data_IF_862687038336
#
_entry.id   IF_862687038336
#
_cell.length_a   1.000
_cell.length_b   1.000
_cell.length_c   1.000
_cell.angle_alpha   90.00
_cell.angle_beta   90.00
_cell.angle_gamma   90.00
#
_symmetry.space_group_name_H-M   'P 1'
#
loop_
_entity.id
_entity.type
_entity.pdbx_description
1 polymer ?
#
# COMPACT_ATOMS: atom_id res chain seq x y z
N UNK A 1 -12.93 2.81 -39.92
CA UNK A 1 -14.39 3.03 -39.39
C UNK A 1 -15.01 1.70 -38.45
N UNK A 2 -14.89 0.58 -38.70
CA UNK A 2 -15.22 -0.54 -38.34
C UNK A 2 -13.96 -1.05 -37.11
N UNK A 3 -12.45 -0.98 -37.74
CA UNK A 3 -11.85 -1.90 -37.12
C UNK A 3 -11.09 -0.90 -36.08
N UNK A 4 -11.23 0.55 -35.74
CA UNK A 4 -11.13 1.33 -34.51
C UNK A 4 -11.68 0.81 -33.04
N UNK A 5 -12.84 0.46 -33.32
CA UNK A 5 -14.04 0.07 -32.27
C UNK A 5 -13.60 -1.35 -31.45
N UNK A 6 -13.00 -1.90 -32.38
CA UNK A 6 -12.93 -3.57 -31.88
C UNK A 6 -11.20 -3.86 -31.16
N UNK A 7 -10.20 -2.30 -31.32
CA UNK A 7 -9.45 -2.49 -30.74
C UNK A 7 -9.59 -1.63 -29.18
N UNK A 8 -10.60 -0.58 -29.16
CA UNK A 8 -10.85 0.15 -27.77
C UNK A 8 -11.46 -1.04 -26.59
N UNK A 9 -12.41 -1.91 -27.91
CA UNK A 9 -12.92 -3.14 -26.69
C UNK A 9 -12.07 -3.74 -26.08
N UNK A 10 -10.86 -3.79 -26.59
CA UNK A 10 -9.77 -5.32 -26.28
C UNK A 10 -9.09 -4.39 -25.28
N UNK A 11 -8.75 -3.03 -25.37
CA UNK A 11 -8.02 -2.63 -24.24
C UNK A 11 -8.93 -2.07 -23.29
N UNK A 12 -10.02 -1.73 -23.29
CA UNK A 12 -11.25 -1.88 -22.06
C UNK A 12 -11.15 -3.22 -21.31
N UNK A 13 -11.34 -4.20 -22.16
CA UNK A 13 -11.59 -5.48 -21.80
C UNK A 13 -10.45 -5.99 -20.88
N UNK A 14 -8.89 -5.65 -21.19
CA UNK A 14 -7.46 -5.30 -20.74
C UNK A 14 -7.69 -4.63 -19.28
N UNK A 15 -8.08 -3.17 -19.67
CA UNK A 15 -7.97 -2.60 -18.60
C UNK A 15 -8.88 -2.93 -16.95
N UNK A 16 -10.32 -3.67 -17.47
CA UNK A 16 -11.21 -4.60 -16.93
C UNK A 16 -10.57 -5.79 -15.60
N UNK A 17 -9.89 -6.44 -16.95
CA UNK A 17 -8.91 -7.48 -15.75
C UNK A 17 -8.07 -7.01 -15.16
N UNK A 18 -7.16 -6.15 -15.55
CA UNK A 18 -6.16 -5.74 -14.74
C UNK A 18 -6.64 -5.11 -13.68
N UNK A 19 -8.28 -4.15 -13.70
CA UNK A 19 -8.61 -3.44 -12.50
C UNK A 19 -9.24 -4.84 -11.81
N UNK A 20 -9.75 -5.60 -12.19
CA UNK A 20 -10.54 -6.73 -11.34
C UNK A 20 -9.55 -7.50 -10.64
N UNK A 21 -8.17 -8.01 -11.12
CA UNK A 21 -6.94 -8.30 -10.91
C UNK A 21 -6.43 -7.42 -9.38
N UNK A 22 -6.52 -6.17 -9.45
CA UNK A 22 -5.82 -5.28 -8.82
C UNK A 22 -6.67 -5.04 -7.44
N UNK A 23 -7.82 -4.49 -7.66
CA UNK A 23 -9.06 -4.80 -6.70
C UNK A 23 -9.29 -6.19 -5.93
N UNK A 24 -8.36 -6.73 -6.36
CA UNK A 24 -8.00 -8.37 -5.58
C UNK A 24 -7.31 -8.31 -4.87
N UNK A 25 -6.06 -8.25 -5.21
CA UNK A 25 -4.83 -7.70 -4.64
C UNK A 25 -5.05 -7.10 -3.90
N UNK A 26 -5.79 -5.50 -3.96
CA UNK A 26 -5.65 -4.45 -3.21
C UNK A 26 -6.48 -5.17 -1.63
N UNK A 27 -7.07 -5.96 -1.36
CA UNK A 27 -7.77 -6.48 -0.26
C UNK A 27 -6.89 -7.33 1.05
N UNK A 28 -5.59 -7.84 0.34
CA UNK A 28 -4.68 -9.27 1.27
C UNK A 28 -3.64 -8.81 1.40
N UNK A 29 -3.00 -7.57 1.22
CA UNK A 29 -1.41 -7.39 0.97
C UNK A 29 -1.41 -7.02 2.54
N UNK A 30 -0.84 -7.16 3.93
CA UNK A 30 -0.60 -7.25 4.98
C UNK A 30 1.05 -6.94 5.36
N UNK A 31 1.54 -6.11 5.98
CA UNK A 31 3.01 -5.84 6.48
C UNK A 31 2.85 -5.58 7.68
N UNK A 32 3.97 -6.10 8.44
CA UNK A 32 3.82 -5.73 10.08
C UNK A 32 5.51 -4.77 9.81
N UNK A 33 5.38 -3.59 10.95
CA UNK A 33 6.31 -2.95 11.67
C UNK A 33 6.27 -2.70 13.44
N UNK A 34 7.70 -2.35 13.82
CA UNK A 34 7.93 -2.40 15.08
C UNK A 34 7.42 -1.20 15.63
N UNK A 35 6.22 -0.68 16.56
CA UNK A 35 6.52 0.94 16.83
C UNK A 35 7.55 1.21 17.44
N UNK A 36 8.56 2.48 17.22
CA UNK A 36 9.27 3.14 17.89
C UNK A 36 9.08 3.58 19.40
N UNK A 37 7.67 3.73 19.44
CA UNK A 37 7.06 4.33 20.81
C UNK A 37 7.52 3.51 22.03
N UNK A 38 6.25 2.39 21.57
CA UNK A 38 5.70 1.82 22.72
C UNK A 38 6.83 0.34 22.34
N UNK A 39 7.37 -0.43 20.97
CA UNK A 39 7.87 -1.67 21.04
C UNK A 39 6.80 -2.78 20.49
N UNK A 40 5.87 -2.74 20.06
CA UNK A 40 4.55 -3.21 19.67
C UNK A 40 4.93 -3.55 18.23
N UNK A 41 4.60 -5.09 17.94
CA UNK A 41 4.29 -5.65 16.64
C UNK A 41 2.78 -5.06 16.18
N UNK A 42 2.92 -4.17 14.68
CA UNK A 42 1.63 -3.46 14.54
C UNK A 42 1.42 -4.25 13.44
N UNK A 43 0.08 -4.46 12.80
CA UNK A 43 -0.14 -5.17 11.46
C UNK A 43 -0.85 -4.47 10.47
N UNK A 44 -0.85 -3.92 9.54
CA UNK A 44 -1.37 -2.51 8.88
C UNK A 44 -1.49 -3.39 7.40
N UNK A 45 -3.02 -2.91 6.46
CA UNK A 45 -2.70 -3.24 5.31
C UNK A 45 -2.17 -2.15 4.58
N UNK A 46 -2.14 -2.77 3.51
CA UNK A 46 -0.89 -2.14 2.37
C UNK A 46 -1.87 -1.71 0.89
N UNK A 47 -1.85 -0.92 0.36
CA UNK A 47 -2.56 -0.86 -1.01
C UNK A 47 -1.22 -0.40 -1.87
N UNK A 48 -0.98 -1.44 -2.89
CA UNK A 48 -0.30 -1.32 -3.78
C UNK A 48 -0.24 -0.10 -5.05
N UNK A 49 -1.74 0.47 -5.11
CA UNK A 49 -2.34 1.69 -5.52
C UNK A 49 -1.45 2.93 -5.25
N UNK A 50 -0.57 3.33 -4.11
CA UNK A 50 -0.14 4.07 -3.34
C UNK A 50 1.26 4.18 -4.41
N UNK A 51 1.82 3.29 -5.40
CA UNK A 51 2.74 3.30 -5.83
C UNK A 51 4.01 2.42 -5.00
N UNK A 52 4.80 2.54 -5.37
CA UNK A 52 6.06 1.23 -5.41
C UNK A 52 6.97 1.69 -3.92
N UNK A 53 6.63 2.59 -3.58
CA UNK A 53 7.46 3.28 -2.36
C UNK A 53 6.57 4.37 -1.79
N UNK A 54 5.73 4.04 -0.44
CA UNK A 54 4.75 4.62 0.07
C UNK A 54 5.52 4.70 1.22
N UNK A 55 5.36 6.31 1.56
CA UNK A 55 5.39 6.71 2.88
C UNK A 55 4.17 7.69 3.70
N UNK A 56 3.70 7.42 5.06
CA UNK A 56 2.21 8.53 5.23
C UNK A 56 2.49 8.29 7.06
N UNK A 57 1.88 8.87 7.82
CA UNK A 57 1.90 9.07 9.03
C UNK A 57 0.91 8.21 9.45
N UNK A 58 0.89 7.85 10.83
CA UNK A 58 -0.22 6.76 11.56
C UNK A 58 0.02 6.61 12.78
N UNK A 59 -1.34 7.05 13.63
CA UNK A 59 -1.03 6.82 14.92
C UNK A 59 -0.79 5.19 15.51
N UNK A 60 0.02 4.85 16.45
CA UNK A 60 0.09 3.49 16.85
C UNK A 60 -1.21 3.15 17.72
N UNK A 61 -1.59 2.10 17.12
CA UNK A 61 -3.01 1.83 18.08
C UNK A 61 -3.09 1.28 19.28
N UNK A 62 -1.99 0.98 19.91
CA UNK A 62 -1.69 0.58 20.85
C UNK A 62 -1.04 1.97 21.95
N UNK A 63 -0.53 2.84 21.30
CA UNK A 63 0.02 3.28 22.40
C UNK A 63 -0.11 5.69 21.59
N UNK A 64 -0.83 5.08 20.89
CA UNK A 64 -1.44 6.77 19.90
C UNK A 64 -0.43 7.88 19.39
N UNK A 65 1.12 7.63 19.67
CA UNK A 65 2.02 8.29 19.40
C UNK A 65 2.13 7.74 17.45
N UNK A 66 2.46 9.03 16.73
CA UNK A 66 2.55 8.89 15.41
C UNK A 66 3.68 8.35 15.46
N UNK A 67 3.19 7.65 13.94
CA UNK A 67 4.19 6.49 13.47
C UNK A 67 4.01 7.00 11.83
N UNK A 68 5.81 7.64 11.52
CA UNK A 68 6.26 7.42 9.97
C UNK A 68 6.14 6.04 9.37
N UNK A 69 4.86 5.53 8.86
CA UNK A 69 5.04 4.57 8.04
C UNK A 69 6.24 4.42 6.65
N UNK A 70 7.02 3.71 6.49
CA UNK A 70 7.28 3.69 5.13
C UNK A 70 6.83 2.19 4.68
N UNK A 71 6.48 2.24 3.10
CA UNK A 71 6.50 0.69 2.57
C UNK A 71 7.12 0.41 1.20
N UNK A 72 7.65 -0.21 0.88
CA UNK A 72 8.72 -0.45 -0.27
C UNK A 72 7.85 -1.68 -0.72
N UNK A 73 7.48 -1.79 -2.26
CA UNK A 73 6.98 -2.67 -2.67
C UNK A 73 8.12 -3.64 -3.73
N UNK A 74 8.75 -4.51 -3.07
CA UNK A 74 10.18 -4.72 -4.09
C UNK A 74 9.12 -6.18 -4.36
N UNK A 75 9.70 -6.82 -6.25
CA UNK A 75 9.36 -7.69 -6.48
C UNK A 75 7.76 -8.67 -6.13
N UNK A 76 7.28 -8.10 -5.64
CA UNK A 76 5.66 -8.52 -5.13
C UNK A 76 5.81 -9.16 -3.73
N UNK A 77 6.88 -8.36 -2.75
CA UNK A 77 6.19 -8.96 -1.69
C UNK A 77 6.86 -6.99 -0.37
N UNK A 78 5.57 -7.24 -0.12
CA UNK A 78 5.48 -5.38 0.44
C UNK A 78 6.63 -5.15 2.02
N UNK A 79 7.39 -4.28 2.42
CA UNK A 79 7.90 -4.49 3.51
C UNK A 79 7.71 -3.20 4.08
N UNK A 80 7.49 -2.78 5.18
CA UNK A 80 7.23 -2.29 6.19
C UNK A 80 8.05 -1.77 7.26
N UNK A 81 8.30 -0.82 7.44
CA UNK A 81 9.55 -0.18 8.78
C UNK A 81 8.81 1.56 8.95
N UNK A 82 8.83 1.59 10.75
CA UNK A 82 7.73 3.23 11.35
C UNK A 82 9.46 3.35 11.79
N UNK A 83 9.66 5.21 11.32
CA UNK A 83 10.29 5.91 12.29
C UNK A 83 9.36 7.00 13.08
N UNK A 84 9.61 7.32 14.62
CA UNK A 84 8.98 7.81 15.54
C UNK A 84 8.51 9.54 14.77
N UNK A 85 7.63 10.21 14.14
CA UNK A 85 7.81 11.01 13.78
C UNK A 85 8.47 12.57 14.53
N UNK A 86 8.54 12.30 16.02
CA UNK A 86 9.25 13.03 16.61
C UNK A 86 9.68 14.62 16.07
N UNK A 87 8.89 15.08 15.64
CA UNK A 87 9.07 16.73 16.38
C UNK A 87 9.41 17.07 17.83
N UNK A 88 10.93 16.51 18.09
CA UNK A 88 11.00 16.72 19.96
C UNK A 88 11.19 17.94 19.97
N UNK A 89 10.93 18.87 19.80
CA UNK A 89 11.24 20.21 20.43
C UNK A 89 10.63 20.78 21.86
#
# INVERSE_FOLDING_TARGET
>A
MQEENEERETECRFLLKTKRQYRFRIMQDEVTYICDACGEEIVIPVDPAGGKTQKYTEDCPVCCNPSVIHVDWDEDEPRAWAEAEQDRF
#
